data_IF_929664307061
#
_entry.id   IF_929664307061
#
_cell.length_a   1.000
_cell.length_b   1.000
_cell.length_c   1.000
_cell.angle_alpha   90.00
_cell.angle_beta   90.00
_cell.angle_gamma   90.00
#
_symmetry.space_group_name_H-M   'P 1'
#
loop_
_entity.id
_entity.type
_entity.pdbx_description
1 polymer ?
#
# COMPACT_ATOMS: atom_id res chain seq x y z
N UNK A 1 7.85 8.09 -16.01
CA UNK A 1 7.50 8.03 -14.24
C UNK A 1 8.20 6.78 -14.35
N UNK A 2 8.82 6.35 -13.28
CA UNK A 2 9.11 4.80 -12.29
C UNK A 2 8.43 5.08 -11.35
N UNK A 3 7.50 3.62 -11.14
CA UNK A 3 7.10 3.39 -9.89
C UNK A 3 7.33 2.23 -9.23
N UNK A 4 7.07 1.90 -7.88
CA UNK A 4 7.67 0.65 -7.52
C UNK A 4 6.53 0.89 -6.60
N UNK A 5 5.60 -0.69 -6.54
CA UNK A 5 4.36 -0.87 -5.73
C UNK A 5 4.91 -1.93 -5.07
N UNK A 6 4.31 -2.21 -3.96
CA UNK A 6 5.04 -3.65 -2.91
C UNK A 6 3.04 -4.12 -2.09
N UNK A 7 2.74 -4.97 -2.86
CA UNK A 7 1.67 -5.32 -2.58
C UNK A 7 1.56 -6.93 -1.84
N UNK A 8 0.56 -7.42 -1.38
CA UNK A 8 0.27 -8.84 -0.40
C UNK A 8 -0.55 -9.62 -1.53
N UNK A 9 -0.10 -10.96 -2.03
CA UNK A 9 -0.96 -12.20 -2.21
C UNK A 9 -1.30 -12.45 -1.47
N UNK A 10 -2.75 -13.24 -1.44
CA UNK A 10 -3.25 -14.31 -0.85
C UNK A 10 -3.60 -15.54 -1.33
N UNK A 11 -2.36 -16.26 -0.01
CA UNK A 11 -2.39 -17.47 -1.01
C UNK A 11 -3.32 -18.63 -0.20
N UNK A 12 -4.43 -18.31 -1.08
CA UNK A 12 -5.33 -19.83 -0.95
C UNK A 12 -5.12 -20.90 -0.13
N UNK A 13 -4.59 -21.31 0.68
CA UNK A 13 -4.69 -22.43 1.40
C UNK A 13 -5.72 -22.81 1.62
N UNK A 14 -6.26 -24.07 0.27
CA UNK A 14 -7.18 -24.65 0.63
C UNK A 14 -7.04 -25.61 1.35
N UNK A 15 -6.87 -25.49 3.04
CA UNK A 15 -6.73 -26.53 3.79
C UNK A 15 -8.90 -26.88 4.12
N UNK A 16 -9.51 -28.25 3.82
CA UNK A 16 -10.18 -28.53 3.83
C UNK A 16 -10.73 -28.63 5.21
N UNK A 17 -11.84 -28.09 5.09
CA UNK A 17 -12.30 -28.20 6.68
C UNK A 17 -12.78 -29.81 7.44
N UNK A 18 -12.40 -30.08 7.91
CA UNK A 18 -12.70 -31.37 8.56
C UNK A 18 -14.11 -30.68 10.18
N UNK A 19 -15.25 -32.01 8.69
CA UNK A 19 -16.51 -32.00 9.82
C UNK A 19 -16.71 -32.23 10.85
N UNK A 20 -16.31 -31.81 12.30
CA UNK A 20 -17.18 -31.93 13.02
C UNK A 20 -17.87 -31.07 14.10
N UNK A 21 -19.41 -31.09 14.22
CA UNK A 21 -20.35 -30.34 14.08
C UNK A 21 -19.93 -29.90 16.25
N UNK A 22 -19.96 -29.17 16.24
CA UNK A 22 -20.36 -28.35 18.12
C UNK A 22 -21.34 -27.45 18.21
N UNK A 23 -22.68 -28.45 18.90
CA UNK A 23 -24.09 -27.11 19.25
C UNK A 23 -23.23 -26.61 20.19
N UNK A 24 -24.28 -25.33 19.99
CA UNK A 24 -24.21 -24.05 20.65
C UNK A 24 -25.41 -24.20 21.65
N UNK A 25 -25.24 -24.00 23.01
CA UNK A 25 -26.04 -23.98 24.44
C UNK A 25 -27.00 -22.81 24.52
N UNK A 26 -28.31 -22.98 24.93
CA UNK A 26 -29.76 -21.89 24.66
C UNK A 26 -29.32 -20.48 25.14
N UNK A 27 -30.33 -19.30 25.01
CA UNK A 27 -30.37 -18.45 25.61
C UNK A 27 -31.27 -18.42 27.18
N UNK A 28 -30.27 -17.60 28.05
CA UNK A 28 -31.00 -17.32 29.28
C UNK A 28 -31.47 -16.52 29.37
N UNK A 29 -33.20 -16.23 29.75
CA UNK A 29 -34.26 -15.08 29.75
C UNK A 29 -34.04 -13.95 30.82
N UNK A 30 -34.69 -12.68 30.59
CA UNK A 30 -35.11 -11.98 31.47
C UNK A 30 -34.58 -11.01 32.21
N UNK A 31 -34.65 -9.34 31.98
CA UNK A 31 -35.39 -8.53 33.19
C UNK A 31 -35.40 -7.27 32.55
N UNK A 32 -36.97 -7.16 32.45
CA UNK A 32 -38.00 -5.59 32.50
C UNK A 32 -37.13 -5.07 33.56
N UNK A 33 -37.27 -3.54 32.86
CA UNK A 33 -37.58 -2.61 34.03
C UNK A 33 -37.78 -1.05 33.47
N UNK A 34 -38.75 -0.44 32.71
CA UNK A 34 -39.29 0.37 33.13
C UNK A 34 -38.59 2.06 32.93
N UNK A 35 -38.76 2.93 32.35
CA UNK A 35 -38.33 4.21 32.16
C UNK A 35 -39.24 5.05 33.47
N UNK A 36 -38.76 6.21 33.81
CA UNK A 36 -39.69 7.54 33.14
C UNK A 36 -38.90 8.34 32.53
N UNK A 37 -39.76 9.35 31.72
CA UNK A 37 -39.29 10.80 30.86
C UNK A 37 -38.75 11.68 31.84
N UNK A 38 -38.08 12.61 31.57
CA UNK A 38 -38.42 14.41 32.08
C UNK A 38 -38.05 15.08 30.57
N UNK A 39 -39.03 15.61 29.79
CA UNK A 39 -38.88 16.92 28.75
C UNK A 39 -38.32 18.52 29.53
N UNK A 40 -37.58 18.97 28.96
CA UNK A 40 -37.78 20.52 28.49
C UNK A 40 -36.90 20.98 27.57
N UNK A 41 -37.48 22.08 26.88
CA UNK A 41 -36.98 22.96 26.15
C UNK A 41 -36.33 23.55 26.11
N UNK A 42 -35.07 24.23 25.09
CA UNK A 42 -35.02 25.64 24.67
C UNK A 42 -33.91 25.81 23.50
N UNK A 43 -35.06 26.04 22.31
CA UNK A 43 -34.93 27.01 21.40
C UNK A 43 -33.45 28.03 21.20
N UNK A 44 -33.20 28.27 19.96
CA UNK A 44 -32.45 29.01 19.19
C UNK A 44 -31.34 29.70 19.37
N UNK A 45 -30.25 29.60 17.98
CA UNK A 45 -30.11 30.33 17.91
C UNK A 45 -29.13 30.34 16.66
N UNK A 46 -29.20 30.40 15.27
CA UNK A 46 -28.90 30.25 13.26
C UNK A 46 -27.87 31.56 13.42
N UNK A 47 -26.65 31.51 12.77
CA UNK A 47 -26.34 32.09 11.77
C UNK A 47 -26.09 31.66 10.39
N UNK A 48 -26.53 32.15 9.38
CA UNK A 48 -26.07 32.80 7.72
C UNK A 48 -25.08 31.54 7.38
N UNK A 49 -25.97 31.26 5.74
CA UNK A 49 -25.82 31.35 4.88
C UNK A 49 -24.09 31.62 4.86
N UNK A 50 -23.36 30.83 3.95
CA UNK A 50 -22.18 31.22 3.75
C UNK A 50 -21.52 30.26 2.58
N UNK A 51 -21.96 30.31 1.56
CA UNK A 51 -21.00 29.96 0.42
C UNK A 51 -20.66 28.69 0.01
N UNK A 52 -20.93 27.84 -1.40
CA UNK A 52 -20.53 26.49 -1.25
C UNK A 52 -18.96 26.70 -1.29
N UNK A 53 -18.39 26.48 0.33
CA UNK A 53 -17.01 26.25 -0.27
C UNK A 53 -16.52 25.08 -0.82
N UNK A 54 -15.77 25.30 -2.15
CA UNK A 54 -15.23 24.83 -3.02
C UNK A 54 -14.65 23.19 -2.07
N UNK A 55 -15.09 22.25 -1.70
CA UNK A 55 -14.72 21.14 -1.15
C UNK A 55 -12.87 20.70 -1.60
N UNK A 56 -11.95 21.80 -1.30
CA UNK A 56 -10.58 21.81 -1.94
C UNK A 56 -10.36 20.48 -0.72
N UNK A 57 -10.96 18.92 -0.96
CA UNK A 57 -11.18 17.58 -0.09
C UNK A 57 -9.46 17.83 0.88
N UNK A 58 -10.10 17.75 2.05
CA UNK A 58 -8.63 17.68 3.18
C UNK A 58 -7.28 17.18 2.68
N UNK A 59 -6.13 17.09 3.01
CA UNK A 59 -5.06 16.97 2.88
C UNK A 59 -5.08 15.72 2.97
N UNK A 60 -4.51 14.73 2.22
CA UNK A 60 -4.19 13.39 3.19
C UNK A 60 -2.89 13.64 4.25
N UNK A 61 -3.18 12.52 5.12
CA UNK A 61 -2.39 12.74 6.05
C UNK A 61 -1.52 12.88 6.12
N UNK A 62 0.02 12.86 6.43
CA UNK A 62 1.23 12.35 6.60
C UNK A 62 1.49 12.27 7.59
N UNK A 63 1.96 11.37 7.91
CA UNK A 63 2.54 10.19 9.42
C UNK A 63 3.86 10.01 9.34
N UNK A 64 5.15 10.01 9.91
CA UNK A 64 6.39 9.55 9.63
C UNK A 64 6.40 8.00 10.06
N UNK A 65 7.20 7.70 9.84
CA UNK A 65 7.44 6.13 9.86
C UNK A 65 7.83 5.38 11.68
N UNK A 66 8.66 6.27 11.75
CA UNK A 66 8.96 6.45 13.10
C UNK A 66 7.77 6.91 14.53
N UNK A 67 6.72 7.65 14.18
CA UNK A 67 5.58 7.92 14.76
C UNK A 67 5.02 6.47 14.89
N UNK A 68 4.71 5.61 13.91
CA UNK A 68 3.55 4.77 13.56
C UNK A 68 4.52 3.10 13.52
N UNK A 69 5.76 3.14 14.40
CA UNK A 69 6.44 2.04 14.57
C UNK A 69 6.13 1.37 15.70
N UNK A 70 6.12 -0.02 16.22
CA UNK A 70 5.44 -0.75 17.36
C UNK A 70 6.19 -0.23 18.21
N UNK A 71 5.85 0.37 19.44
CA UNK A 71 6.69 0.58 20.78
C UNK A 71 6.62 -0.52 21.63
N UNK A 72 7.60 -0.75 22.18
CA UNK A 72 7.59 -1.95 23.20
C UNK A 72 7.21 -1.34 24.98
N UNK A 73 6.35 -1.21 25.30
CA UNK A 73 5.81 -0.25 26.12
C UNK A 73 4.25 0.44 26.05
N UNK A 74 3.67 1.32 27.01
CA UNK A 74 2.94 2.28 27.11
C UNK A 74 2.51 3.00 25.83
N UNK A 75 1.32 2.93 25.23
CA UNK A 75 1.91 4.37 23.72
C UNK A 75 1.69 5.70 23.86
N UNK A 76 2.35 6.29 23.86
CA UNK A 76 2.82 7.87 23.88
C UNK A 76 1.85 8.45 23.15
N UNK A 77 1.82 9.76 23.77
CA UNK A 77 0.30 10.67 22.78
C UNK A 77 0.81 10.84 21.50
N UNK A 78 2.22 11.19 21.45
CA UNK A 78 2.30 11.50 19.62
C UNK A 78 2.13 10.19 18.51
N UNK A 79 1.94 8.96 19.15
CA UNK A 79 2.04 7.12 18.95
C UNK A 79 0.49 7.57 18.61
N UNK A 80 -0.68 7.61 19.51
CA UNK A 80 -1.96 7.21 19.37
C UNK A 80 -2.66 8.85 18.40
N UNK A 81 -1.79 9.92 18.05
CA UNK A 81 -1.70 10.69 17.17
C UNK A 81 -1.57 10.40 15.92
N UNK A 82 -0.13 9.70 15.46
CA UNK A 82 -0.25 9.06 14.42
C UNK A 82 -1.05 7.94 13.77
N UNK A 83 -1.17 6.94 14.89
CA UNK A 83 -2.64 6.19 14.61
C UNK A 83 -3.96 6.68 13.79
N UNK A 84 -4.11 7.94 14.69
CA UNK A 84 -5.57 7.96 14.56
C UNK A 84 -5.56 9.04 13.04
N UNK A 85 -4.58 9.91 12.91
CA UNK A 85 -3.90 10.53 11.48
C UNK A 85 -3.91 9.41 10.38
N UNK A 86 -3.29 8.45 10.71
CA UNK A 86 -3.35 7.61 9.81
C UNK A 86 -4.92 6.78 9.03
N UNK A 87 -5.18 6.20 10.25
CA UNK A 87 -6.46 5.28 9.92
C UNK A 87 -7.86 6.29 9.65
N UNK A 88 -7.51 7.83 9.84
CA UNK A 88 -8.74 8.63 9.53
C UNK A 88 -8.63 9.09 8.03
N UNK A 89 -7.77 9.19 7.73
CA UNK A 89 -6.98 9.20 6.71
C UNK A 89 -7.32 8.18 5.47
N UNK A 90 -7.17 6.90 5.91
CA UNK A 90 -7.64 5.58 5.13
C UNK A 90 -8.92 5.57 5.00
N UNK A 91 -9.60 5.67 6.27
CA UNK A 91 -11.39 6.00 6.20
C UNK A 91 -12.07 7.13 5.34
N UNK A 92 -11.27 8.39 4.87
CA UNK A 92 -12.01 9.42 4.62
C UNK A 92 -11.54 9.41 2.67
N UNK A 93 -10.44 8.41 2.61
CA UNK A 93 -9.82 8.88 0.96
C UNK A 93 -8.86 7.71 0.53
N UNK A 94 -8.94 6.61 1.56
CA UNK A 94 -8.63 5.44 0.91
C UNK A 94 -7.05 5.36 0.91
N UNK A 95 -6.27 6.28 1.76
CA UNK A 95 -5.15 6.87 1.15
C UNK A 95 -4.02 7.68 2.45
N UNK A 96 -3.11 7.69 2.35
CA UNK A 96 -2.63 8.26 3.32
C UNK A 96 -1.05 8.04 3.22
N UNK A 97 -0.12 9.31 3.28
CA UNK A 97 1.45 9.28 3.25
C UNK A 97 1.87 8.86 4.46
N UNK A 98 2.99 7.83 4.17
CA UNK A 98 4.30 7.46 5.33
C UNK A 98 5.46 7.93 4.87
N UNK A 99 5.69 8.85 5.69
CA UNK A 99 7.36 9.66 5.56
C UNK A 99 8.03 8.77 6.15
N UNK A 100 9.27 8.30 5.83
CA UNK A 100 10.15 7.25 5.58
C UNK A 100 11.31 8.49 6.26
N UNK A 101 12.43 7.59 7.46
CA UNK A 101 13.25 8.03 7.38
C UNK A 101 14.50 8.32 6.83
N UNK A 102 16.20 8.91 6.70
CA UNK A 102 16.69 9.11 5.67
C UNK A 102 17.17 7.85 5.38
N UNK A 103 17.97 7.02 6.12
CA UNK A 103 17.96 5.36 5.07
C UNK A 103 16.83 4.74 4.16
N UNK A 104 15.62 4.57 4.89
CA UNK A 104 14.79 4.45 4.42
C UNK A 104 14.44 4.95 2.89
N UNK A 105 14.52 6.59 2.68
CA UNK A 105 14.29 7.30 1.74
C UNK A 105 15.31 7.10 0.39
N UNK A 106 16.62 6.74 1.08
CA UNK A 106 17.79 6.32 0.40
C UNK A 106 17.80 5.62 -0.66
N UNK A 107 17.28 4.13 0.07
CA UNK A 107 16.81 3.10 -0.12
C UNK A 107 16.00 3.11 -1.79
N UNK A 108 14.79 3.78 -1.02
CA UNK A 108 13.92 3.99 -2.38
C UNK A 108 13.66 4.67 -3.86
N UNK A 109 15.14 6.02 -3.17
CA UNK A 109 15.11 6.96 -4.38
C UNK A 109 16.31 6.15 -4.89
N UNK A 110 17.13 5.13 -4.60
CA UNK A 110 18.28 4.26 -4.94
C UNK A 110 17.66 3.42 -5.97
N UNK A 111 16.46 2.62 -5.34
CA UNK A 111 15.74 1.90 -6.00
C UNK A 111 14.93 2.36 -7.37
N UNK A 112 14.05 3.79 -7.32
CA UNK A 112 13.49 4.15 -8.74
C UNK A 112 14.68 4.41 -9.61
N UNK A 113 15.79 4.85 -8.81
CA UNK A 113 16.80 5.25 -9.89
C UNK A 113 17.32 4.07 -10.81
N UNK A 114 17.41 2.77 -10.55
CA UNK A 114 18.26 1.74 -10.71
C UNK A 114 17.01 0.75 -11.60
N UNK A 115 15.19 0.85 -11.12
CA UNK A 115 14.73 0.59 -12.14
C UNK A 115 14.69 1.27 -13.30
N UNK A 116 14.89 2.93 -13.11
CA UNK A 116 14.93 3.39 -14.15
C UNK A 116 15.93 3.07 -15.36
N UNK A 117 17.05 2.98 -14.39
CA UNK A 117 18.59 2.39 -15.08
C UNK A 117 18.25 0.89 -16.17
N UNK A 118 17.51 0.08 -15.52
CA UNK A 118 17.17 -1.17 -15.90
C UNK A 118 16.41 -1.27 -16.92
N UNK A 119 15.18 -0.34 -16.90
CA UNK A 119 14.68 0.00 -18.52
C UNK A 119 15.13 0.39 -19.57
N UNK A 120 15.64 1.17 -19.17
CA UNK A 120 16.58 1.80 -20.79
C UNK A 120 17.61 1.13 -20.85
N UNK A 121 18.29 0.47 -20.44
CA UNK A 121 19.37 -0.23 -20.93
C UNK A 121 18.71 -1.35 -21.60
N UNK A 122 17.58 -2.00 -21.36
CA UNK A 122 17.33 -3.47 -22.17
C UNK A 122 16.63 -2.27 -23.30
N UNK A 123 15.77 -1.55 -23.47
CA UNK A 123 15.50 -0.87 -24.23
C UNK A 123 16.51 -0.24 -25.59
N UNK A 124 17.46 -0.23 -24.99
CA UNK A 124 18.93 -0.12 -25.77
C UNK A 124 19.36 -1.23 -26.52
N UNK A 125 19.38 -2.01 -25.71
CA UNK A 125 19.57 -3.88 -26.33
C UNK A 125 18.77 -4.33 -27.21
N UNK A 126 17.34 -3.78 -27.16
CA UNK A 126 15.88 -4.18 -27.87
C UNK A 126 16.19 -3.14 -29.39
N UNK A 127 16.66 -2.39 -29.39
CA UNK A 127 16.77 -1.75 -30.81
C UNK A 127 17.76 -1.89 -31.71
N UNK A 128 19.01 -2.95 -30.64
CA UNK A 128 20.05 -3.07 -31.02
C UNK A 128 20.45 -3.42 -32.65
N UNK A 129 19.66 -4.83 -32.87
CA UNK A 129 19.51 -5.15 -34.08
C UNK A 129 20.67 -6.39 -34.29
N UNK A 130 19.68 -7.93 -34.36
CA UNK A 130 20.54 -9.00 -34.86
C UNK A 130 20.26 -9.92 -33.52
N UNK A 131 19.91 -11.28 -33.78
CA UNK A 131 20.08 -12.86 -33.61
C UNK A 131 20.72 -13.41 -32.49
N UNK A 132 19.35 -14.53 -32.07
CA UNK A 132 19.86 -15.84 -31.51
C UNK A 132 20.17 -16.04 -30.31
N UNK A 133 20.11 -16.40 -28.81
CA UNK A 133 20.09 -16.71 -27.67
C UNK A 133 19.60 -16.20 -26.33
N UNK A 134 18.62 -16.66 -25.68
CA UNK A 134 17.90 -17.84 -25.82
C UNK A 134 17.23 -17.85 -24.04
N UNK A 135 16.53 -18.16 -24.89
CA UNK A 135 15.29 -18.69 -23.75
C UNK A 135 15.30 -17.84 -22.00
N UNK A 136 14.44 -16.94 -21.69
CA UNK A 136 13.34 -16.64 -20.35
C UNK A 136 13.35 -15.59 -20.45
N UNK A 137 12.37 -14.89 -21.18
CA UNK A 137 10.89 -13.84 -20.20
C UNK A 137 10.18 -14.03 -21.29
N UNK A 138 8.68 -14.09 -21.21
CA UNK A 138 7.74 -14.50 -22.21
C UNK A 138 6.79 -12.20 -22.14
N UNK A 139 6.77 -11.85 -22.98
CA UNK A 139 5.83 -10.81 -22.89
C UNK A 139 6.22 -9.63 -22.35
N UNK A 140 7.17 -9.57 -22.01
CA UNK A 140 7.54 -8.40 -21.19
C UNK A 140 8.24 -7.30 -21.99
N UNK A 141 7.10 -6.85 -22.51
CA UNK A 141 7.59 -5.71 -23.52
C UNK A 141 7.21 -4.02 -22.68
N UNK A 142 6.31 -4.53 -21.57
CA UNK A 142 5.35 -2.89 -21.17
C UNK A 142 5.62 -2.14 -19.91
N UNK A 143 7.27 -2.34 -20.01
CA UNK A 143 8.04 -1.20 -18.76
C UNK A 143 7.24 -1.76 -17.29
N UNK A 144 7.70 -3.44 -17.14
CA UNK A 144 6.66 -3.94 -15.74
C UNK A 144 7.95 -4.76 -15.72
N UNK A 145 8.37 -4.80 -14.04
CA UNK A 145 8.95 -6.03 -13.49
C UNK A 145 8.41 -6.19 -12.32
N UNK A 146 8.82 -7.55 -12.24
CA UNK A 146 8.20 -8.03 -10.55
C UNK A 146 9.17 -8.90 -10.16
N UNK A 147 9.59 -8.27 -8.70
CA UNK A 147 10.70 -9.00 -7.59
C UNK A 147 9.98 -9.75 -6.54
N UNK A 148 9.56 -10.93 -6.66
CA UNK A 148 9.45 -11.31 -5.03
C UNK A 148 10.82 -12.00 -4.48
N UNK A 149 10.80 -11.94 -3.02
CA UNK A 149 11.45 -12.42 -1.99
C UNK A 149 11.37 -14.05 -2.28
N UNK A 150 12.78 -14.46 -1.92
CA UNK A 150 12.68 -16.18 -1.66
C UNK A 150 12.50 -16.78 -3.18
N UNK A 151 12.72 -16.28 -3.98
CA UNK A 151 13.36 -17.31 -5.26
C UNK A 151 14.76 -17.27 -5.53
N UNK A 152 15.29 -18.07 -6.14
CA UNK A 152 16.68 -18.77 -5.88
C UNK A 152 17.19 -17.53 -7.27
N UNK A 153 18.54 -17.49 -6.65
CA UNK A 153 19.26 -16.41 -6.63
C UNK A 153 19.61 -16.05 -8.10
N UNK A 154 19.43 -17.36 -9.39
CA UNK A 154 19.68 -17.28 -10.59
C UNK A 154 19.18 -16.37 -11.19
N UNK A 155 18.38 -15.44 -11.40
CA UNK A 155 17.86 -14.22 -11.85
C UNK A 155 18.27 -12.92 -11.92
N UNK A 156 20.20 -13.00 -10.88
CA UNK A 156 20.45 -11.63 -10.24
C UNK A 156 20.75 -10.51 -11.38
N UNK A 157 21.49 -10.98 -12.04
CA UNK A 157 22.12 -10.60 -13.65
C UNK A 157 21.23 -9.91 -13.92
N UNK A 158 19.98 -10.06 -14.20
CA UNK A 158 19.06 -9.53 -14.85
C UNK A 158 18.49 -8.61 -14.29
N UNK A 159 18.06 -8.59 -12.70
CA UNK A 159 17.46 -7.53 -12.31
C UNK A 159 17.71 -6.26 -11.76
N UNK A 160 16.84 -5.02 -11.45
CA UNK A 160 17.09 -4.07 -11.16
C UNK A 160 18.04 -4.34 -9.70
N UNK A 161 19.24 -3.23 -10.03
CA UNK A 161 20.08 -3.58 -8.03
C UNK A 161 19.22 -2.61 -6.66
N UNK A 162 19.34 -3.10 -5.90
CA UNK A 162 18.66 -2.74 -4.56
C UNK A 162 17.18 -3.53 -4.23
N UNK A 163 16.93 -4.12 -5.31
CA UNK A 163 15.09 -4.57 -5.12
C UNK A 163 15.06 -5.47 -3.58
N UNK A 164 16.07 -6.13 -3.22
CA UNK A 164 16.12 -6.74 -2.46
C UNK A 164 16.07 -5.72 -0.64
N UNK A 165 16.62 -4.36 -0.75
CA UNK A 165 16.37 -3.39 -0.09
C UNK A 165 15.48 -2.67 0.07
N UNK A 166 14.84 -2.69 -1.65
CA UNK A 166 13.52 -1.74 -1.34
C UNK A 166 12.35 -2.73 -0.70
N UNK A 167 12.57 -3.98 -0.98
CA UNK A 167 11.62 -5.06 -0.93
C UNK A 167 11.51 -4.80 0.80
N UNK A 168 12.14 -5.17 1.20
CA UNK A 168 12.98 -5.01 3.11
C UNK A 168 12.15 -3.94 3.60
N UNK A 169 12.67 -2.28 2.90
CA UNK A 169 12.14 -1.22 3.19
C UNK A 169 11.05 -0.97 3.04
N UNK A 170 10.12 -1.00 2.15
CA UNK A 170 8.54 -1.66 2.22
C UNK A 170 7.91 -2.61 3.01
N UNK A 171 8.41 -3.11 3.28
CA UNK A 171 8.40 -4.29 4.30
C UNK A 171 7.88 -3.81 6.07
N UNK A 172 8.96 -3.40 6.03
CA UNK A 172 8.83 -2.89 7.42
C UNK A 172 7.57 -1.58 7.71
N UNK A 173 7.62 -1.02 6.57
CA UNK A 173 6.52 0.32 6.63
C UNK A 173 5.49 -0.81 6.47
N UNK A 174 5.27 -1.74 5.48
CA UNK A 174 4.14 -2.49 5.96
C UNK A 174 3.20 -2.73 7.33
N UNK A 175 4.69 -3.56 7.85
CA UNK A 175 4.60 -3.51 9.57
C UNK A 175 4.13 -3.16 9.69
N UNK A 176 4.70 -1.88 10.36
CA UNK A 176 4.33 -0.34 11.26
C UNK A 176 2.99 -0.33 10.61
N UNK A 177 2.64 0.28 9.40
CA UNK A 177 1.15 0.43 9.11
C UNK A 177 0.04 -0.37 9.46
N UNK A 178 0.50 -1.79 9.44
CA UNK A 178 -0.93 -2.71 9.83
C UNK A 178 -0.54 -3.03 11.42
N UNK A 179 0.12 -2.61 12.13
CA UNK A 179 0.30 -2.67 13.54
C UNK A 179 -0.47 -1.43 13.70
N UNK A 180 -0.44 0.03 13.45
CA UNK A 180 -1.50 1.35 13.79
C UNK A 180 -2.54 0.69 13.19
N UNK A 181 -2.60 0.03 12.34
CA UNK A 181 -4.20 -0.31 12.08
C UNK A 181 -5.09 -1.05 12.71
N UNK A 182 -4.24 -2.13 13.11
CA UNK A 182 -4.81 -3.12 14.47
C UNK A 182 -5.21 -2.36 15.53
N UNK A 183 -3.79 -1.41 15.85
CA UNK A 183 -4.52 -0.55 17.24
C UNK A 183 -5.94 0.21 16.79
N UNK A 184 -5.75 1.03 16.36
CA UNK A 184 -7.30 1.84 15.92
C UNK A 184 -8.41 0.98 15.80
N UNK A 185 -8.09 -0.34 15.55
CA UNK A 185 -9.32 -1.18 15.34
C UNK A 185 -9.35 -2.17 16.48
N UNK A 186 -8.62 -1.67 17.62
CA UNK A 186 -8.91 -1.91 19.13
C UNK A 186 -8.20 -3.86 19.00
N UNK A 187 -7.69 -4.30 18.10
CA UNK A 187 -6.95 -5.67 17.98
C UNK A 187 -5.55 -5.15 18.37
N UNK A 188 -5.40 -7.31 18.82
CA UNK A 188 -3.47 -6.77 19.01
C UNK A 188 -2.56 -6.09 18.12
N UNK A 189 -2.06 -5.32 18.38
CA UNK A 189 -0.73 -4.97 17.24
C UNK A 189 -0.23 -5.81 16.17
N UNK A 190 0.47 -6.83 17.14
CA UNK A 190 0.72 -8.03 16.05
C UNK A 190 -0.57 -8.72 15.28
N UNK A 191 -1.52 -8.63 15.19
CA UNK A 191 -2.56 -9.51 14.77
C UNK A 191 -2.05 -9.63 13.28
N UNK A 192 -1.70 -8.87 12.42
CA UNK A 192 -1.50 -9.36 11.10
C UNK A 192 0.18 -9.58 10.73
N UNK A 193 1.14 -9.60 11.76
CA UNK A 193 2.01 -9.94 11.46
C UNK A 193 2.28 -11.21 10.57
N UNK A 194 1.62 -11.95 11.43
CA UNK A 194 1.13 -13.55 10.04
C UNK A 194 1.04 -13.74 8.87
N UNK A 195 0.50 -12.17 8.25
CA UNK A 195 0.04 -12.13 7.17
C UNK A 195 1.24 -11.50 6.05
N UNK A 196 2.23 -11.00 6.89
CA UNK A 196 3.50 -10.15 6.32
C UNK A 196 4.70 -11.20 6.34
N UNK A 197 5.03 -11.58 5.17
CA UNK A 197 6.39 -11.97 5.29
C UNK A 197 7.50 -12.54 6.24
N UNK A 198 7.91 -13.06 6.89
CA UNK A 198 9.39 -12.95 7.97
C UNK A 198 10.58 -11.95 7.47
N UNK A 199 11.61 -11.60 7.69
CA UNK A 199 12.24 -11.06 7.43
C UNK A 199 13.86 -11.44 8.43
N UNK A 200 14.65 -12.56 8.51
CA UNK A 200 14.65 -12.95 6.52
C UNK A 200 13.56 -14.21 6.76
N UNK A 201 13.17 -14.41 5.53
CA UNK A 201 12.29 -14.96 4.88
C UNK A 201 12.81 -17.09 5.64
N UNK A 202 11.58 -17.76 5.75
CA UNK A 202 11.75 -19.38 5.80
C UNK A 202 12.61 -19.71 4.58
N UNK A 203 13.66 -21.03 5.20
CA UNK A 203 14.18 -21.79 3.92
C UNK A 203 13.36 -22.30 2.70
N UNK A 204 13.73 -21.40 1.68
CA UNK A 204 13.31 -22.35 0.41
C UNK A 204 11.67 -21.91 0.95
N UNK A 205 11.18 -20.80 1.02
CA UNK A 205 9.89 -20.29 1.01
C UNK A 205 10.14 -18.46 0.48
N UNK A 206 8.78 -18.66 -0.70
CA UNK A 206 8.53 -17.49 -1.47
C UNK A 206 7.59 -16.64 -0.64
N UNK A 207 7.94 -14.73 -0.84
CA UNK A 207 7.28 -14.16 0.12
C UNK A 207 5.89 -14.43 -0.85
N UNK A 208 4.78 -14.25 -0.18
CA UNK A 208 3.36 -13.78 -0.48
C UNK A 208 3.63 -12.43 -0.55
N UNK A 209 4.33 -11.08 -0.51
CA UNK A 209 4.50 -9.90 -0.89
C UNK A 209 5.46 -9.82 -2.29
N UNK A 210 4.80 -8.89 -3.18
CA UNK A 210 5.20 -8.63 -4.47
C UNK A 210 5.68 -7.12 -4.22
N UNK A 211 6.93 -7.03 -5.15
CA UNK A 211 7.41 -5.70 -5.28
C UNK A 211 7.27 -5.47 -7.02
N UNK A 212 6.81 -4.79 -7.36
CA UNK A 212 5.88 -4.54 -8.82
C UNK A 212 6.30 -3.29 -8.99
N UNK A 213 7.51 -3.18 -9.70
CA UNK A 213 8.18 -2.08 -10.81
C UNK A 213 7.47 -1.86 -12.02
N UNK A 214 7.35 -0.40 -12.34
CA UNK A 214 6.79 -0.19 -13.39
C UNK A 214 7.37 1.39 -13.64
N UNK A 215 7.75 1.38 -15.39
CA UNK A 215 8.13 2.80 -15.97
C UNK A 215 7.45 3.25 -17.13
N UNK A 216 7.17 4.08 -17.25
CA UNK A 216 6.46 4.77 -18.43
C UNK A 216 6.98 6.00 -18.69
N UNK A 217 7.43 5.66 -20.15
CA UNK A 217 8.47 6.56 -21.07
C UNK A 217 7.38 8.23 -21.13
N UNK A 218 7.30 9.36 -20.42
CA UNK A 218 6.54 10.34 -20.82
C UNK A 218 6.94 11.28 -21.07
N UNK A 219 7.23 11.37 -22.76
CA UNK A 219 7.94 11.83 -23.61
C UNK A 219 6.65 11.69 -25.01
N UNK A 220 5.98 12.61 -24.54
CA UNK A 220 4.77 13.48 -25.42
C UNK A 220 3.84 14.32 -24.38
N UNK A 221 3.84 14.90 -24.11
CA UNK A 221 3.48 16.88 -24.18
C UNK A 221 4.31 17.91 -23.96
N UNK A 222 5.20 18.15 -25.20
CA UNK A 222 5.73 19.00 -25.80
C UNK A 222 5.02 19.98 -26.83
N UNK A 223 3.85 21.22 -26.68
CA UNK A 223 3.67 22.34 -27.27
C UNK A 223 2.49 22.39 -27.54
N UNK A 224 1.42 23.10 -27.58
CA UNK A 224 0.27 22.61 -28.48
C UNK A 224 -1.19 22.58 -27.80
N UNK A 225 -1.72 22.93 -27.25
CA UNK A 225 -3.34 22.26 -26.80
C UNK A 225 -3.84 22.88 -28.57
N UNK A 226 -4.55 21.36 -28.36
CA UNK A 226 -5.96 21.39 -28.90
C UNK A 226 -6.90 20.04 -28.11
N UNK A 227 -7.81 20.50 -27.87
CA UNK A 227 -9.31 19.93 -27.42
C UNK A 227 -8.78 18.58 -28.16
N UNK A 228 -9.12 17.27 -27.54
CA UNK A 228 -9.12 15.69 -28.58
C UNK A 228 -8.68 14.99 -27.49
N UNK A 229 -10.05 14.30 -27.03
CA UNK A 229 -9.80 13.20 -26.60
C UNK A 229 -8.93 11.60 -26.69
N UNK A 230 -7.81 11.83 -25.50
CA UNK A 230 -6.91 11.15 -25.61
C UNK A 230 -7.61 10.06 -24.14
N UNK A 231 -8.39 8.79 -24.57
CA UNK A 231 -8.19 8.27 -23.44
C UNK A 231 -7.24 7.63 -22.58
N UNK A 232 -7.47 8.61 -21.59
CA UNK A 232 -6.45 8.39 -20.09
C UNK A 232 -6.73 6.86 -19.24
N UNK A 233 -6.58 5.87 -19.86
CA UNK A 233 -6.26 4.94 -19.50
C UNK A 233 -6.80 5.16 -17.78
N UNK A 234 -7.96 5.75 -17.27
CA UNK A 234 -8.34 5.52 -15.94
C UNK A 234 -9.58 4.25 -15.90
N UNK A 235 -8.47 2.78 -16.17
CA UNK A 235 -8.79 1.92 -15.17
C UNK A 235 -8.91 1.88 -14.12
N UNK A 236 -10.11 2.37 -13.48
CA UNK A 236 -10.19 2.08 -12.09
C UNK A 236 -9.88 0.63 -11.20
N UNK A 237 -8.70 -0.06 -11.18
CA UNK A 237 -8.43 -1.18 -10.75
C UNK A 237 -7.86 -0.67 -9.23
N UNK A 238 -9.16 -1.95 -8.51
CA UNK A 238 -8.64 -2.15 -7.29
C UNK A 238 -7.60 -2.77 -6.69
N UNK A 239 -6.99 -2.88 -6.19
CA UNK A 239 -5.99 -3.61 -5.64
C UNK A 239 -6.92 -4.85 -4.45
N UNK A 240 -6.18 -5.98 -4.83
CA UNK A 240 -6.67 -7.21 -4.05
C UNK A 240 -6.18 -7.62 -3.01
N UNK A 241 -4.92 -7.35 -2.95
CA UNK A 241 -4.15 -7.45 -2.19
C UNK A 241 -4.44 -6.69 -0.13
N UNK A 242 -4.08 -7.27 1.01
CA UNK A 242 -4.61 -6.37 2.10
C UNK A 242 -4.01 -5.00 2.26
N UNK A 243 -2.66 -4.40 1.78
CA UNK A 243 -2.38 -3.16 1.75
C UNK A 243 -1.25 -2.84 0.38
N UNK A 244 -1.48 -1.86 0.12
CA UNK A 244 -0.43 -1.24 -1.23
C UNK A 244 0.25 -0.37 -1.19
N UNK A 245 1.78 -0.24 -0.57
CA UNK A 245 2.54 0.64 -0.52
C UNK A 245 2.94 1.17 -1.68
N UNK A 246 3.47 2.46 -2.14
CA UNK A 246 3.57 3.38 -3.31
C UNK A 246 4.68 3.94 -3.53
N UNK A 247 5.50 4.18 -3.90
CA UNK A 247 6.69 4.94 -4.08
C UNK A 247 6.76 5.57 -5.78
N UNK A 248 6.80 6.56 -6.28
CA UNK A 248 6.60 7.09 -7.69
C UNK A 248 7.81 8.47 -7.16
N UNK A 249 8.83 8.87 -8.51
CA UNK A 249 9.58 9.47 -8.91
C UNK A 249 9.00 10.98 -9.67
N UNK A 250 7.67 10.60 -10.21
CA UNK A 250 6.94 11.74 -10.87
C UNK A 250 5.34 11.49 -10.43
N UNK A 251 5.01 13.26 -10.03
CA UNK A 251 3.71 13.28 -9.91
C UNK A 251 2.52 12.45 -11.19
N UNK A 252 1.27 12.12 -10.86
CA UNK A 252 0.23 12.14 -11.54
C UNK A 252 -0.29 10.45 -11.16
N UNK A 253 -0.37 9.97 -9.96
CA UNK A 253 -1.02 8.49 -9.52
C UNK A 253 -2.14 9.37 -8.85
N UNK A 254 -3.15 8.96 -9.25
CA UNK A 254 -4.71 9.16 -8.86
C UNK A 254 -5.04 8.50 -7.91
N UNK A 255 -6.13 8.71 -7.04
CA UNK A 255 -6.77 7.75 -5.63
C UNK A 255 -8.48 8.66 -5.92
N UNK A 256 -8.87 7.21 -6.09
CA UNK A 256 -10.57 7.56 -5.77
C UNK A 256 -11.20 7.37 -4.33
N UNK A 257 -11.57 8.40 -3.93
CA UNK A 257 -11.66 8.19 -2.80
C UNK A 257 -13.29 7.51 -2.67
#
# INVERSE_FOLDING_TARGET
>A
MVMVMMHQHQHHHSTAPSTHPINPPPPSSASVLRSPNTSTSNTQQFPSIGSPSVEHGLPLARVKLTDIVPYDGAPVGPYLRAVEALSGSLMRHNAAVIELGGEGTAVLRCGLESVRYFFKTRAVAQNGGGGAGGAALGKSGRGVYIYRAGRPLEDMDSSPPCMTEVFRCMGRAARAALCAIARHLRLRSDVFNHLLDDNPLPVNEASSSVVVATFSNTTSQNGKGAIGGGKLVTNGEVEKGLLTLVSSDAPGLQIVA
#
